data_IF_223546562225
#
_entry.id   IF_223546562225
#
_cell.length_a   1.000
_cell.length_b   1.000
_cell.length_c   1.000
_cell.angle_alpha   90.00
_cell.angle_beta   90.00
_cell.angle_gamma   90.00
#
_symmetry.space_group_name_H-M   'P 1'
#
loop_
_entity.id
_entity.type
_entity.pdbx_description
1 polymer ?
#
# COMPACT_ATOMS: atom_id res chain seq x y z
N UNK A 1 12.36 2.65 17.83
CA UNK A 1 10.86 2.47 18.37
C UNK A 1 10.20 1.67 17.51
N UNK A 2 9.89 0.72 17.92
CA UNK A 2 8.93 0.02 17.18
C UNK A 2 7.86 0.65 15.71
N UNK A 3 7.22 0.31 15.05
CA UNK A 3 6.05 0.67 14.12
C UNK A 3 4.92 1.32 15.36
N UNK A 4 3.88 2.45 14.62
CA UNK A 4 2.32 2.42 15.23
C UNK A 4 1.37 2.28 14.09
N UNK A 5 0.50 2.09 14.36
CA UNK A 5 -1.02 1.62 13.76
C UNK A 5 -0.66 2.80 12.54
N UNK A 6 0.00 4.22 13.22
CA UNK A 6 -0.21 5.31 11.96
C UNK A 6 0.65 5.03 10.48
N UNK A 7 1.47 3.86 10.99
CA UNK A 7 2.44 3.58 9.65
C UNK A 7 1.40 2.12 8.54
N UNK A 8 0.30 1.92 8.99
CA UNK A 8 -0.06 0.84 8.37
C UNK A 8 -0.61 1.48 7.19
N UNK A 9 -0.43 0.90 5.98
CA UNK A 9 -1.43 1.13 4.88
C UNK A 9 -1.92 0.12 4.32
N UNK A 10 -2.94 -0.08 3.46
CA UNK A 10 -3.44 -0.71 2.41
C UNK A 10 -3.50 -0.24 1.13
N UNK A 11 -3.16 -1.40 0.25
CA UNK A 11 -2.95 -0.94 -1.09
C UNK A 11 -3.08 -2.20 -1.93
N UNK A 12 -3.02 -1.84 -3.41
CA UNK A 12 -2.81 -2.74 -4.05
C UNK A 12 -1.50 -2.85 -4.98
N UNK A 13 -0.92 -3.70 -4.60
CA UNK A 13 0.54 -4.64 -5.61
C UNK A 13 0.50 -4.73 -7.03
N UNK A 14 1.12 -3.36 -7.50
CA UNK A 14 1.01 -3.33 -8.95
C UNK A 14 2.43 -4.18 -9.85
N UNK A 15 3.71 -3.79 -9.08
CA UNK A 15 4.97 -4.36 -9.69
C UNK A 15 6.11 -4.13 -8.48
N UNK A 16 7.27 -4.85 -8.27
CA UNK A 16 8.74 -4.52 -7.70
C UNK A 16 9.46 -4.75 -8.36
N UNK A 17 10.60 -3.38 -8.72
CA UNK A 17 11.80 -3.47 -9.36
C UNK A 17 13.22 -2.91 -8.75
N UNK A 18 14.57 -3.75 -9.01
CA UNK A 18 15.30 -3.07 -8.40
C UNK A 18 15.71 -1.73 -8.44
N UNK A 19 15.89 -1.08 -7.36
CA UNK A 19 16.65 0.14 -8.30
C UNK A 19 17.53 0.32 -8.82
N UNK A 20 17.96 1.85 -9.89
CA UNK A 20 18.87 1.64 -10.65
C UNK A 20 20.38 2.22 -9.65
N UNK A 21 21.05 1.38 -9.43
CA UNK A 21 21.96 1.27 -9.12
C UNK A 21 22.46 1.05 -7.65
N UNK A 22 21.56 0.19 -7.38
CA UNK A 22 21.31 -0.31 -6.09
C UNK A 22 20.42 -2.06 -5.69
N UNK A 23 21.33 -2.87 -5.63
CA UNK A 23 20.16 -4.33 -5.68
C UNK A 23 19.66 -4.49 -4.76
N UNK A 24 19.77 -4.01 -3.64
CA UNK A 24 19.20 -3.94 -2.31
C UNK A 24 17.54 -2.80 -1.91
N UNK A 25 17.54 -2.00 -3.06
CA UNK A 25 16.51 -1.21 -2.78
C UNK A 25 15.86 -1.32 -4.23
N UNK A 26 14.39 -1.43 -4.07
CA UNK A 26 13.22 -1.94 -4.79
C UNK A 26 12.41 -0.74 -4.70
N UNK A 27 12.24 -0.31 -6.00
CA UNK A 27 10.40 0.70 -6.26
C UNK A 27 9.73 -0.41 -6.36
N UNK A 28 8.76 0.33 -5.53
CA UNK A 28 7.45 -0.78 -4.86
C UNK A 28 6.24 0.18 -5.95
N UNK A 29 5.69 -0.33 -6.49
CA UNK A 29 4.34 0.48 -7.64
C UNK A 29 3.25 -0.48 -6.64
N UNK A 30 2.59 0.90 -5.96
CA UNK A 30 1.12 0.31 -5.54
C UNK A 30 0.14 1.15 -5.86
N UNK A 31 -1.00 1.25 -6.18
CA UNK A 31 -2.46 1.48 -6.73
C UNK A 31 -3.22 1.53 -5.25
N UNK A 32 -4.34 2.75 -5.13
CA UNK A 32 -5.80 2.68 -4.16
C UNK A 32 -4.77 2.64 -2.65
N UNK A 33 -3.36 3.17 -2.58
CA UNK A 33 -2.94 3.14 -1.67
C UNK A 33 -3.81 4.26 -0.33
N UNK A 34 -3.97 3.48 1.09
CA UNK A 34 -4.45 4.40 2.06
C UNK A 34 -4.09 4.00 3.14
N UNK A 35 -3.67 5.44 3.89
CA UNK A 35 -3.09 4.61 5.43
C UNK A 35 -4.32 4.67 6.45
N UNK A 36 -4.43 3.64 7.17
CA UNK A 36 -5.80 2.90 7.68
C UNK A 36 -6.41 3.30 8.86
N UNK A 37 -5.24 3.75 9.88
CA UNK A 37 -5.12 4.12 11.49
C UNK A 37 -5.12 5.49 11.31
N UNK A 38 -4.62 6.39 10.35
CA UNK A 38 -4.33 7.18 10.38
C UNK A 38 -5.79 8.60 11.09
N UNK A 39 -5.70 8.90 11.69
CA UNK A 39 -6.26 10.46 12.27
C UNK A 39 -6.58 10.98 11.21
N UNK A 40 -7.99 11.69 11.18
CA UNK A 40 -7.72 12.89 10.11
C UNK A 40 -7.01 13.94 10.21
N UNK A 41 -6.48 14.24 11.23
CA UNK A 41 -5.68 15.58 11.24
C UNK A 41 -4.50 15.01 10.90
N UNK A 42 -4.01 13.91 11.54
CA UNK A 42 -2.89 12.88 10.73
C UNK A 42 -2.87 13.20 8.83
N UNK A 43 -3.92 13.35 8.44
CA UNK A 43 -3.96 13.27 6.82
C UNK A 43 -3.46 14.38 6.41
N UNK A 44 -3.34 15.50 6.91
CA UNK A 44 -3.28 16.87 6.84
C UNK A 44 -1.40 16.95 7.06
N UNK A 45 -1.06 16.68 8.08
CA UNK A 45 0.47 16.33 8.84
C UNK A 45 1.31 15.66 7.98
N UNK A 46 0.74 14.21 7.14
CA UNK A 46 1.61 13.88 6.41
C UNK A 46 1.40 13.75 4.94
N UNK A 47 2.60 13.98 4.04
CA UNK A 47 2.68 14.46 2.94
C UNK A 47 1.71 12.45 2.13
N UNK A 48 1.31 12.96 1.00
CA UNK A 48 0.90 11.93 0.20
C UNK A 48 1.86 10.96 -0.76
N UNK A 49 2.12 9.64 -0.45
CA UNK A 49 2.93 8.96 -1.13
C UNK A 49 3.40 9.20 -2.63
N UNK A 50 4.21 9.77 -3.22
CA UNK A 50 4.26 9.53 -4.48
C UNK A 50 5.65 8.29 -4.81
N UNK A 51 6.26 7.87 -3.88
CA UNK A 51 7.64 7.49 -4.29
C UNK A 51 7.37 6.26 -3.39
N UNK A 52 7.27 4.58 -3.42
CA UNK A 52 7.33 3.17 -2.30
C UNK A 52 8.73 2.74 -2.81
N UNK A 53 9.48 2.69 -1.49
CA UNK A 53 10.38 2.07 -1.91
C UNK A 53 10.92 0.89 -0.66
N UNK A 54 11.16 -0.09 -0.42
CA UNK A 54 11.39 -1.40 0.15
C UNK A 54 13.11 -1.98 -0.16
N UNK A 55 13.47 -2.61 1.08
CA UNK A 55 14.79 -3.08 1.26
C UNK A 55 14.77 -4.50 0.52
N UNK A 56 13.73 -4.94 0.15
CA UNK A 56 13.44 -6.48 0.28
C UNK A 56 12.44 -6.84 -1.28
N UNK A 57 12.86 -7.55 -1.68
CA UNK A 57 12.53 -8.33 -3.14
C UNK A 57 11.25 -8.22 -2.74
N UNK A 58 9.78 -8.04 -3.42
CA UNK A 58 8.33 -8.78 -3.36
C UNK A 58 8.45 -9.23 -4.94
N UNK A 59 9.51 -9.92 -5.78
CA UNK A 59 8.87 -10.32 -6.94
C UNK A 59 7.33 -11.36 -7.05
N UNK A 60 7.72 -11.95 -5.93
CA UNK A 60 6.40 -13.01 -5.89
C UNK A 60 4.68 -12.70 -5.41
N UNK A 61 5.05 -11.49 -5.09
CA UNK A 61 3.41 -11.04 -4.85
C UNK A 61 2.38 -11.09 -6.44
N UNK A 62 1.68 -11.50 -6.86
CA UNK A 62 0.49 -11.25 -7.56
C UNK A 62 0.18 -10.09 -7.84
N UNK A 63 0.12 -9.38 -8.71
CA UNK A 63 -0.40 -8.16 -9.27
C UNK A 63 -1.84 -7.77 -8.48
N UNK A 64 -2.46 -7.02 -8.61
CA UNK A 64 -3.47 -6.23 -7.82
C UNK A 64 -3.48 -7.38 -6.65
N UNK A 65 -2.89 -7.55 -5.93
CA UNK A 65 -2.86 -8.68 -4.85
C UNK A 65 -3.46 -7.23 -3.65
N UNK A 66 -4.21 -7.52 -2.79
CA UNK A 66 -4.26 -6.46 -1.78
C UNK A 66 -3.71 -6.45 -0.62
N UNK A 67 -2.87 -6.03 -0.35
CA UNK A 67 -1.56 -5.83 0.95
C UNK A 67 -2.36 -5.01 1.88
N UNK A 68 -1.17 -5.32 3.14
CA UNK A 68 -1.58 -4.72 4.29
C UNK A 68 -0.06 -4.51 4.86
N UNK A 69 0.28 -3.29 5.27
CA UNK A 69 2.25 -2.82 5.13
C UNK A 69 2.41 -1.77 5.97
N UNK A 70 3.40 -1.72 6.70
CA UNK A 70 3.95 -0.64 7.64
C UNK A 70 5.12 -0.24 6.80
N UNK A 71 4.89 1.51 6.56
CA UNK A 71 6.07 2.44 6.02
C UNK A 71 6.22 3.60 7.08
N UNK A 72 6.89 4.47 6.18
CA UNK A 72 7.37 5.58 7.13
C UNK A 72 8.19 6.47 6.29
N UNK A 73 8.21 7.53 6.30
CA UNK A 73 9.42 8.78 5.88
C UNK A 73 10.75 8.26 6.29
N UNK A 74 11.73 8.02 5.88
CA UNK A 74 13.18 7.59 6.07
C UNK A 74 13.70 9.32 5.91
N UNK A 75 13.40 10.07 5.42
CA UNK A 75 14.38 11.30 5.57
C UNK A 75 12.88 12.62 5.26
N UNK A 76 12.56 13.55 6.54
CA UNK A 76 11.49 14.57 7.00
C UNK A 76 12.04 15.26 6.27
N UNK A 77 13.32 15.43 5.53
CA UNK A 77 13.02 16.10 4.32
C UNK A 77 12.22 15.98 2.94
N UNK A 78 12.00 14.77 3.12
CA UNK A 78 11.04 14.42 1.88
C UNK A 78 10.20 13.39 1.99
N UNK A 79 9.24 14.29 2.38
CA UNK A 79 8.20 13.39 3.13
C UNK A 79 6.88 12.92 2.15
N UNK A 80 7.28 12.89 0.94
CA UNK A 80 6.35 11.98 -0.34
C UNK A 80 7.08 10.82 -0.32
N UNK A 81 8.37 10.50 -0.14
CA UNK A 81 9.42 8.75 -0.20
C UNK A 81 8.95 8.33 1.22
N UNK A 82 8.26 7.02 0.93
CA UNK A 82 8.00 6.27 1.52
C UNK A 82 8.93 4.93 1.43
N UNK A 83 9.54 4.44 2.87
CA UNK A 83 9.72 3.17 2.98
C UNK A 83 9.46 2.55 3.38
N UNK A 84 9.00 1.13 2.75
CA UNK A 84 8.30 0.11 3.37
C UNK A 84 9.28 -0.72 3.73
N UNK A 85 8.97 -1.14 5.11
CA UNK A 85 9.33 -1.75 6.74
C UNK A 85 8.99 -3.26 6.12
N UNK A 86 7.95 -3.84 5.66
CA UNK A 86 7.26 -4.88 5.40
C UNK A 86 6.00 -5.02 5.10
N UNK A 87 5.33 -5.69 4.38
CA UNK A 87 4.29 -6.08 4.26
C UNK A 87 3.85 -7.74 3.98
N UNK A 88 1.99 -7.87 4.33
CA UNK A 88 1.76 -8.99 3.99
C UNK A 88 0.25 -9.42 3.02
N UNK A 89 -0.16 -10.03 2.47
CA UNK A 89 -1.39 -10.37 1.69
C UNK A 89 -2.42 -10.28 2.50
N UNK A 90 -3.25 -9.33 2.47
CA UNK A 90 -4.68 -8.78 3.12
C UNK A 90 -5.22 -9.86 2.46
N UNK A 91 -6.17 -10.45 2.91
CA UNK A 91 -7.28 -11.78 1.77
C UNK A 91 -8.31 -11.32 2.51
N UNK A 92 -10.15 -11.53 1.91
CA UNK A 92 -11.29 -11.58 2.54
C UNK A 92 -11.81 -12.48 1.39
N UNK A 93 -12.56 -13.39 2.52
CA UNK A 93 -13.25 -14.41 2.32
C UNK A 93 -14.10 -15.18 2.77
N UNK A 94 -15.46 -15.23 2.59
CA UNK A 94 -16.92 -15.43 3.45
C UNK A 94 -17.01 -13.93 4.00
N UNK A 95 -16.53 -12.93 3.97
CA UNK A 95 -16.19 -11.65 4.59
C UNK A 95 -15.44 -11.80 6.13
N UNK A 96 -15.15 -12.53 5.39
CA UNK A 96 -13.88 -12.70 6.89
C UNK A 96 -12.63 -11.91 6.55
N UNK A 97 -11.66 -10.91 6.74
CA UNK A 97 -10.50 -10.67 6.51
C UNK A 97 -9.04 -11.44 7.99
N UNK A 98 -7.88 -11.75 6.58
CA UNK A 98 -7.47 -12.17 6.71
C UNK A 98 -5.87 -12.03 6.25
N UNK A 99 -4.77 -12.24 7.47
CA UNK A 99 -3.63 -11.57 6.93
C UNK A 99 -2.53 -12.66 6.83
N UNK A 100 -1.88 -12.68 6.04
CA UNK A 100 -0.74 -14.11 5.98
C UNK A 100 0.46 -13.36 6.74
N UNK A 101 1.62 -14.69 6.76
CA UNK A 101 2.71 -13.70 7.18
C UNK A 101 3.54 -12.84 6.55
N UNK A 102 4.45 -11.46 7.11
CA UNK A 102 4.86 -10.67 6.67
C UNK A 102 5.76 -11.13 5.55
N UNK A 103 6.17 -10.54 4.82
CA UNK A 103 7.15 -10.83 3.11
C UNK A 103 8.77 -10.75 3.88
N UNK A 104 8.85 -9.93 4.54
CA UNK A 104 10.30 -9.68 5.48
C UNK A 104 9.96 -9.44 7.12
N UNK A 105 11.34 -9.98 7.90
CA UNK A 105 11.47 -9.49 9.36
C UNK A 105 11.67 -8.08 9.37
N UNK A 106 10.51 -7.41 10.54
CA UNK A 106 10.69 -6.22 10.42
C UNK A 106 11.27 -5.65 12.59
N UNK A 107 11.15 -4.38 12.90
CA UNK A 107 11.38 -4.03 14.40
C UNK A 107 10.53 -4.22 14.78
N UNK A 108 10.03 -5.00 15.62
CA UNK A 108 8.59 -5.10 16.10
C UNK A 108 8.93 -5.28 17.85
N UNK A 109 7.78 -4.44 18.42
CA UNK A 109 7.35 -4.98 19.76
C UNK A 109 6.99 -6.65 20.05
N UNK A 110 7.98 -7.16 20.75
CA UNK A 110 7.75 -8.69 21.53
C UNK A 110 7.43 -8.81 22.53
N UNK A 111 5.96 -9.08 22.48
CA UNK A 111 4.80 -8.75 23.71
C UNK A 111 5.39 -10.04 25.17
N UNK A 112 5.72 -10.98 24.93
CA UNK A 112 6.50 -12.11 25.69
C UNK A 112 7.41 -11.15 25.75
N UNK A 113 8.60 -10.88 25.52
CA UNK A 113 10.09 -10.66 26.09
C UNK A 113 9.92 -9.40 26.62
N UNK A 114 8.82 -8.41 26.53
CA UNK A 114 8.73 -7.20 26.69
C UNK A 114 9.97 -6.59 25.88
N UNK A 115 10.50 -6.24 25.01
CA UNK A 115 11.59 -5.60 24.13
C UNK A 115 11.30 -5.60 22.74
N UNK A 116 11.86 -4.50 22.29
CA UNK A 116 11.82 -4.42 20.67
C UNK A 116 13.30 -5.65 20.41
N UNK A 117 12.63 -5.85 18.93
CA UNK A 117 13.38 -6.90 18.17
C UNK A 117 12.93 -7.19 16.93
N UNK A 118 13.79 -7.67 16.15
CA UNK A 118 13.52 -8.11 14.77
C UNK A 118 13.15 -9.36 14.68
N UNK A 119 12.10 -9.85 14.98
CA UNK A 119 11.16 -11.04 14.95
C UNK A 119 11.34 -11.99 13.99
N UNK A 120 11.26 -12.99 13.68
CA UNK A 120 11.23 -14.47 12.92
C UNK A 120 9.86 -13.87 12.39
N UNK A 121 9.64 -14.12 11.32
CA UNK A 121 8.68 -13.99 9.88
C UNK A 121 7.58 -14.72 10.40
N UNK A 122 7.78 -15.98 11.35
CA UNK A 122 6.80 -17.14 11.81
C UNK A 122 6.20 -16.48 12.62
N UNK A 123 6.64 -15.80 13.29
CA UNK A 123 6.07 -15.56 15.28
C UNK A 123 5.22 -13.96 15.15
N UNK A 124 5.66 -13.24 14.58
CA UNK A 124 5.28 -11.99 14.74
C UNK A 124 4.43 -11.40 13.15
N UNK A 125 3.15 -11.35 13.60
CA UNK A 125 2.34 -10.89 12.46
C UNK A 125 2.67 -8.93 11.94
N UNK A 126 2.21 -8.78 10.79
CA UNK A 126 2.47 -7.31 10.68
C UNK A 126 1.94 -6.28 11.63
N UNK A 127 0.72 -6.65 12.08
CA UNK A 127 -0.05 -5.82 13.08
C UNK A 127 0.01 -5.85 14.30
N UNK A 128 1.02 -7.20 14.47
CA UNK A 128 1.47 -7.48 16.29
C UNK A 128 2.72 -6.84 16.56
N UNK A 129 3.16 -6.20 15.72
CA UNK A 129 4.63 -5.90 16.21
C UNK A 129 4.30 -4.36 16.88
N UNK A 130 2.99 -3.94 17.49
CA UNK A 130 2.93 -2.45 18.11
C UNK A 130 2.97 -3.06 19.63
N UNK A 131 3.13 -1.84 20.13
CA UNK A 131 2.96 -1.81 21.66
C UNK A 131 2.08 -1.92 22.46
N UNK A 132 0.60 -1.13 21.55
CA UNK A 132 -0.51 -1.00 22.78
C UNK A 132 -1.45 -2.27 22.36
N UNK A 133 -1.54 -3.14 20.98
CA UNK A 133 -2.47 -3.72 20.81
C UNK A 133 -2.19 -5.16 19.87
N UNK A 134 -2.33 -5.98 19.91
CA UNK A 134 -2.04 -7.10 19.21
C UNK A 134 -2.89 -7.21 17.66
N UNK A 135 -2.41 -7.64 16.87
CA UNK A 135 -3.21 -8.19 15.25
C UNK A 135 -4.55 -8.18 15.46
N UNK A 136 -5.45 -8.99 16.76
CA UNK A 136 -6.67 -9.64 16.53
C UNK A 136 -7.54 -8.07 16.65
N UNK A 137 -6.91 -7.09 17.67
CA UNK A 137 -7.33 -5.80 17.78
C UNK A 137 -8.06 -5.08 16.41
N UNK A 138 -6.61 -4.92 15.38
CA UNK A 138 -6.64 -4.30 14.23
C UNK A 138 -7.55 -4.89 13.41
N UNK A 139 -7.37 -6.05 13.26
CA UNK A 139 -8.16 -7.06 12.09
C UNK A 139 -9.36 -6.35 12.78
N UNK A 140 -9.74 -6.73 14.03
CA UNK A 140 -11.34 -6.51 14.08
C UNK A 140 -11.72 -5.20 13.84
N UNK A 141 -10.96 -3.94 13.82
CA UNK A 141 -10.89 -2.46 13.62
C UNK A 141 -11.08 -2.44 12.08
N UNK A 142 -10.45 -3.33 11.62
CA UNK A 142 -10.77 -3.45 9.62
C UNK A 142 -11.91 -4.02 9.22
N UNK A 143 -11.86 -5.24 9.88
CA UNK A 143 -13.16 -5.91 9.99
C UNK A 143 -14.67 -4.92 9.78
N UNK A 144 -14.93 -4.25 11.28
CA UNK A 144 -15.92 -3.13 11.06
C UNK A 144 -15.77 -2.09 10.19
N UNK A 145 -14.91 -1.61 9.73
CA UNK A 145 -14.41 -0.60 9.17
C UNK A 145 -14.99 -1.07 7.22
N UNK A 146 -14.94 -2.58 6.74
CA UNK A 146 -15.13 -3.03 5.82
C UNK A 146 -15.56 -4.52 5.88
N UNK A 147 -16.82 -4.69 6.11
CA UNK A 147 -17.87 -5.63 6.94
C UNK A 147 -17.97 -6.50 5.82
N UNK A 148 -17.95 -6.57 4.72
CA UNK A 148 -17.90 -7.70 3.57
C UNK A 148 -16.41 -7.28 2.35
N UNK A 149 -16.10 -8.78 1.64
CA UNK A 149 -15.61 -8.31 0.85
C UNK A 149 -15.61 -7.32 -0.17
N UNK A 150 -17.05 -6.90 -1.02
CA UNK A 150 -17.01 -6.47 -1.52
C UNK A 150 -17.07 -4.43 -1.34
N UNK A 151 -17.25 -4.65 -0.02
CA UNK A 151 -16.86 -3.03 0.32
C UNK A 151 -15.26 -2.89 0.59
N UNK A 152 -14.38 -3.60 0.98
CA UNK A 152 -12.78 -3.78 0.69
C UNK A 152 -12.52 -3.48 -0.60
N UNK A 153 -13.20 -4.62 -1.56
CA UNK A 153 -12.85 -4.60 -3.12
C UNK A 153 -13.19 -2.96 -3.39
N UNK A 154 -14.10 -2.33 -2.87
CA UNK A 154 -14.62 -1.22 -3.77
C UNK A 154 -13.71 0.35 -2.99
N UNK A 155 -13.24 -0.38 -1.78
CA UNK A 155 -12.61 0.82 -1.15
C UNK A 155 -11.30 0.90 -1.72
N UNK A 156 -10.53 -0.31 -2.46
CA UNK A 156 -9.32 -0.97 -2.76
C UNK A 156 -9.44 -1.42 -4.35
N UNK A 157 -10.33 -0.82 -4.99
CA UNK A 157 -10.16 -1.47 -6.26
C UNK A 157 -8.85 -1.64 -7.20
N UNK A 158 -8.91 -2.84 -7.53
CA UNK A 158 -7.92 -3.12 -8.58
C UNK A 158 -7.84 -2.29 -9.70
N UNK A 159 -6.64 -2.03 -10.34
CA UNK A 159 -6.27 -1.35 -11.59
C UNK A 159 -7.18 -2.27 -12.63
N UNK A 160 -8.26 -1.59 -13.18
CA UNK A 160 -8.95 -2.39 -14.71
C UNK A 160 -7.56 -2.54 -15.62
N UNK A 161 -7.27 -3.76 -15.79
CA UNK A 161 -6.99 -3.54 -16.95
C UNK A 161 -7.54 -3.68 -17.88
N UNK A 162 -7.66 -2.76 -19.01
CA UNK A 162 -8.44 -2.68 -20.36
C UNK A 162 -8.65 -4.20 -20.77
N UNK A 163 -9.54 -5.37 -20.29
CA UNK A 163 -9.98 -6.62 -20.84
C UNK A 163 -11.11 -6.50 -21.07
N UNK A 164 -12.01 -5.88 -22.55
CA UNK A 164 -13.02 -5.95 -23.48
C UNK A 164 -13.93 -4.69 -23.27
N UNK A 165 -12.80 -3.77 -24.21
CA UNK A 165 -13.80 -2.83 -24.37
C UNK A 165 -13.99 -3.26 -26.26
N UNK A 166 -14.59 -3.98 -26.68
CA UNK A 166 -14.83 -4.44 -28.00
C UNK A 166 -15.82 -3.25 -28.52
N UNK A 167 -15.31 -1.84 -29.12
CA UNK A 167 -15.82 -1.11 -30.10
C UNK A 167 -14.70 0.05 -29.84
N UNK A 168 -13.82 0.03 -31.22
CA UNK A 168 -12.51 0.72 -31.78
C UNK A 168 -13.06 2.22 -32.01
N UNK A 169 -14.09 2.57 -32.02
CA UNK A 169 -14.76 3.76 -32.80
C UNK A 169 -14.75 4.98 -31.49
N UNK A 170 -14.35 4.77 -30.80
CA UNK A 170 -14.22 6.20 -29.54
C UNK A 170 -13.17 6.41 -29.54
N UNK A 171 -11.81 5.73 -29.51
CA UNK A 171 -10.93 6.68 -29.49
C UNK A 171 -10.10 7.60 -30.79
N UNK A 172 -10.82 7.62 -31.51
CA UNK A 172 -10.20 8.57 -33.27
C UNK A 172 -10.77 9.76 -32.93
N UNK A 173 -12.02 9.70 -32.35
CA UNK A 173 -12.88 11.20 -32.27
C UNK A 173 -12.29 11.89 -31.19
N UNK A 174 -11.23 11.41 -29.78
CA UNK A 174 -11.19 11.85 -28.75
C UNK A 174 -9.52 12.26 -29.05
N UNK A 175 -8.92 11.74 -29.89
CA UNK A 175 -7.33 12.04 -30.45
C UNK A 175 -7.74 13.24 -31.28
N UNK A 176 -9.02 13.51 -32.03
CA UNK A 176 -9.01 14.84 -32.95
C UNK A 176 -9.52 15.89 -32.53
N UNK A 177 -10.33 15.94 -31.38
CA UNK A 177 -11.03 17.01 -29.89
C UNK A 177 -9.61 17.27 -29.16
N UNK A 178 -8.88 16.28 -28.96
CA UNK A 178 -7.67 16.74 -28.06
C UNK A 178 -6.25 17.33 -28.86
N UNK A 179 -6.32 17.09 -30.09
CA UNK A 179 -5.21 18.15 -30.70
C UNK A 179 -6.04 19.37 -31.41
N UNK A 180 -7.08 19.59 -31.40
CA UNK A 180 -7.84 20.78 -31.73
C UNK A 180 -7.78 21.46 -30.38
N UNK A 181 -8.03 21.10 -28.94
CA UNK A 181 -7.82 21.70 -27.78
C UNK A 181 -6.58 22.32 -27.74
N UNK A 182 -5.33 21.24 -27.55
CA UNK A 182 -3.87 22.05 -27.76
C UNK A 182 -3.85 23.15 -28.00
N UNK A 183 -4.19 22.86 -29.89
CA UNK A 183 -3.69 24.05 -30.81
C UNK A 183 -4.26 25.31 -30.12
N UNK A 184 -5.51 25.63 -29.71
CA UNK A 184 -6.31 26.40 -29.06
C UNK A 184 -6.13 27.16 -28.02
N UNK A 185 -5.07 26.22 -27.47
CA UNK A 185 -4.24 27.04 -26.00
C UNK A 185 -2.65 27.32 -26.63
N UNK A 186 -2.44 27.12 -27.45
CA UNK A 186 -1.26 27.76 -28.31
C UNK A 186 -1.29 28.92 -28.56
N UNK A 187 -2.58 29.49 -29.12
CA UNK A 187 -3.04 30.99 -29.83
C UNK A 187 -3.34 31.61 -28.71
N UNK A 188 -3.04 31.31 -27.40
CA UNK A 188 -3.58 32.22 -26.60
C UNK A 188 -2.33 32.98 -25.74
N UNK A 189 -1.19 32.57 -26.12
CA UNK A 189 0.50 32.94 -25.17
C UNK A 189 1.17 33.39 -26.80
#
# INVERSE_FOLDING_TARGET
MPHTPKDVFIARFQASQAAQGDSRSFTVQLSADQFIFRSWIDQFNYAKPTQWQSTFSSQNIKKDSLIIGLAYTPDGAKPEQYQIASFATLSCAHNQLSVSKPVQPFLAWNRQTANCAIGDRKTIGILDGFIQYDQSHYLAQLQQKYPTCEQLNKAFPPLKMNENIQHPQSFLSFKRWWKDFVNKLQSLF
#
